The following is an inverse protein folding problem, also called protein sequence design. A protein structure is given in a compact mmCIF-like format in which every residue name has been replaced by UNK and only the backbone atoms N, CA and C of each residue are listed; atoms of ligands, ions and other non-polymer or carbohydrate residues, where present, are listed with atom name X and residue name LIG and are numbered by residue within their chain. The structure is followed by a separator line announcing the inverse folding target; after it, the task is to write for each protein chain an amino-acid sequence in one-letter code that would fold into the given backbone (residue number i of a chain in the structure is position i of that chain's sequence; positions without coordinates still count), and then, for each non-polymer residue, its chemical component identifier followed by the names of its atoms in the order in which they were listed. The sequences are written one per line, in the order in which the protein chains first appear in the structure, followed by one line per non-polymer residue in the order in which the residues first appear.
data_IF_027165874068
#
_entry.id   IF_027165874068
#
_cell.length_a   1.000
_cell.length_b   1.000
_cell.length_c   1.000
_cell.angle_alpha   90.00
_cell.angle_beta   90.00
_cell.angle_gamma   90.00
#
_symmetry.space_group_name_H-M   'P 1'
#
loop_
_entity.id
_entity.type
_entity.pdbx_description
1 polymer ?
#
# COMPACT_ATOMS: atom_id res chain seq x y z
N UNK A 1 -0.61 -4.70 -10.44
CA UNK A 1 -1.77 -3.71 -10.02
C UNK A 1 -1.35 -3.32 -8.37
N UNK A 2 -1.05 -1.62 -8.69
CA UNK A 2 -0.97 -0.48 -7.19
C UNK A 2 -2.31 -1.12 -6.54
N UNK A 3 -2.08 -0.93 -5.21
CA UNK A 3 -3.52 -0.81 -3.97
C UNK A 3 -2.78 -0.01 -3.27
N UNK A 4 -3.53 1.14 -2.68
CA UNK A 4 -3.40 1.86 -1.42
C UNK A 4 -4.04 1.33 -0.34
N UNK A 5 -3.72 1.13 0.90
CA UNK A 5 -4.60 0.48 2.32
C UNK A 5 -4.11 1.31 3.21
N UNK A 6 -5.09 1.38 4.11
CA UNK A 6 -4.77 2.33 5.31
C UNK A 6 -4.95 1.52 6.98
N UNK A 7 -5.55 2.12 7.49
CA UNK A 7 -5.78 1.54 8.64
C UNK A 7 -6.73 0.80 8.80
N UNK A 8 -7.28 -0.09 9.58
CA UNK A 8 -8.42 -1.26 9.81
C UNK A 8 -8.48 -2.20 8.01
N UNK A 9 -7.44 -1.92 7.52
CA UNK A 9 -7.39 -3.14 6.15
C UNK A 9 -8.12 -2.57 5.00
N UNK A 10 -8.47 -1.24 5.27
CA UNK A 10 -9.15 -0.85 3.65
C UNK A 10 -8.53 -0.23 2.77
N UNK A 11 -9.07 -0.92 1.77
CA UNK A 11 -8.53 -0.57 0.58
C UNK A 11 -9.01 1.00 0.28
N UNK A 12 -8.01 2.41 0.03
CA UNK A 12 -8.50 3.45 -0.69
C UNK A 12 -8.30 3.65 -1.85
N UNK A 13 -7.34 3.25 -2.09
CA UNK A 13 -7.00 3.37 -3.76
C UNK A 13 -6.23 2.49 -4.19
N UNK A 14 -7.24 2.00 -5.85
CA UNK A 14 -6.47 0.70 -6.56
C UNK A 14 -6.29 1.07 -7.93
N UNK A 15 -4.90 0.76 -8.71
CA UNK A 15 -4.53 0.88 -10.47
C UNK A 15 -4.30 -0.69 -10.33
N UNK A 16 -5.15 -0.69 -11.97
CA UNK A 16 -4.42 -1.92 -12.74
C UNK A 16 -3.49 -1.41 -13.59
N UNK A 17 -2.05 -2.16 -13.50
CA UNK A 17 -1.02 -1.49 -14.45
C UNK A 17 -0.82 -2.32 -15.73
N UNK A 18 -1.08 -1.15 -16.71
CA UNK A 18 -0.34 -2.10 -18.23
C UNK A 18 0.85 -2.89 -18.25
N UNK A 19 1.86 -2.45 -17.59
CA UNK A 19 2.59 -3.16 -17.56
C UNK A 19 3.66 -3.59 -15.60
N UNK A 20 3.65 -4.81 -16.19
CA UNK A 20 4.23 -5.69 -14.61
C UNK A 20 5.13 -4.78 -13.87
N UNK A 21 5.05 -4.48 -12.54
CA UNK A 21 5.29 -3.58 -12.11
C UNK A 21 6.93 -3.65 -11.91
N UNK A 22 7.73 -2.68 -12.50
CA UNK A 22 9.14 -2.52 -12.12
C UNK A 22 9.36 -1.50 -10.97
N UNK A 23 10.64 -1.54 -10.59
CA UNK A 23 11.24 -1.03 -9.62
C UNK A 23 10.73 0.27 -9.43
N UNK A 24 11.10 1.50 -10.44
CA UNK A 24 11.02 2.98 -10.57
C UNK A 24 9.28 3.97 -11.15
N UNK A 25 8.54 2.97 -10.69
CA UNK A 25 7.20 3.92 -11.03
C UNK A 25 6.44 4.91 -9.79
N UNK A 26 5.82 5.85 -10.51
CA UNK A 26 5.82 7.12 -9.62
C UNK A 26 4.81 7.63 -8.94
N UNK A 27 4.26 6.37 -8.38
CA UNK A 27 2.84 5.78 -8.09
C UNK A 27 2.99 6.50 -6.45
N UNK A 28 4.09 6.72 -5.92
CA UNK A 28 3.93 7.30 -4.35
C UNK A 28 3.50 8.67 -3.96
N UNK A 29 3.88 9.07 -5.21
CA UNK A 29 2.74 10.99 -5.19
C UNK A 29 1.76 10.80 -5.67
N UNK A 30 0.89 9.88 -6.40
CA UNK A 30 -0.44 9.93 -6.63
C UNK A 30 -1.21 8.99 -5.37
N UNK A 31 -0.65 8.39 -4.45
CA UNK A 31 -1.23 7.47 -3.60
C UNK A 31 -1.06 8.41 -2.55
N UNK A 32 -0.19 9.66 -2.09
CA UNK A 32 0.18 10.52 -0.91
C UNK A 32 -1.24 11.45 -1.63
N UNK A 33 -1.23 12.29 -2.50
CA UNK A 33 -2.11 13.12 -3.06
C UNK A 33 -4.10 12.28 -3.19
N UNK A 34 -3.87 11.02 -3.61
CA UNK A 34 -5.30 9.96 -3.10
C UNK A 34 -5.62 10.25 -1.53
N UNK A 35 -4.56 10.14 -0.84
CA UNK A 35 -4.68 9.94 0.86
C UNK A 35 -4.69 10.95 1.37
N UNK A 36 -4.35 12.33 0.87
CA UNK A 36 -4.70 13.83 1.19
C UNK A 36 -5.74 14.35 0.96
N UNK A 37 -6.87 13.76 -0.48
CA UNK A 37 -8.01 13.91 -0.85
C UNK A 37 -8.67 13.52 -0.10
N UNK A 38 -8.58 11.87 0.15
CA UNK A 38 -9.60 11.02 1.61
C UNK A 38 -9.54 11.59 2.70
N UNK A 39 -8.35 12.01 3.00
CA UNK A 39 -8.56 12.00 4.27
C UNK A 39 -8.08 14.08 4.97
N UNK A 40 -7.76 14.77 4.54
CA UNK A 40 -7.09 16.50 4.39
C UNK A 40 -6.20 16.40 5.11
N UNK A 41 -5.20 15.47 4.87
CA UNK A 41 -3.93 15.63 5.86
C UNK A 41 -2.69 14.44 4.71
N UNK A 42 -1.82 14.26 5.03
CA UNK A 42 -0.94 13.29 4.83
C UNK A 42 -0.81 12.10 6.42
N UNK A 43 -0.87 10.70 5.55
CA UNK A 43 -0.60 9.85 6.64
C UNK A 43 0.83 10.06 7.31
N UNK A 44 0.45 9.85 8.90
CA UNK A 44 1.29 9.48 10.08
C UNK A 44 2.11 8.32 9.43
N UNK A 45 2.06 7.48 8.74
CA UNK A 45 2.90 6.29 8.73
C UNK A 45 2.80 6.09 6.89
N UNK A 46 4.13 6.03 6.77
CA UNK A 46 4.13 5.43 4.79
C UNK A 46 4.81 4.19 5.44
N UNK A 47 4.20 3.09 4.89
CA UNK A 47 5.09 1.62 4.61
C UNK A 47 4.93 1.18 3.18
N UNK A 48 6.40 1.25 2.71
CA UNK A 48 6.03 1.04 0.71
C UNK A 48 6.71 -0.06 1.23
N UNK A 49 6.54 -1.14 0.24
CA UNK A 49 7.55 -2.24 -0.44
C UNK A 49 8.98 -1.93 -0.52
N UNK A 50 10.41 -2.92 -0.39
CA UNK A 50 11.56 -2.77 -0.86
C UNK A 50 11.78 -2.24 -2.55
N UNK A 51 10.79 -2.87 -2.97
CA UNK A 51 11.21 -2.48 -4.72
C UNK A 51 10.49 -1.20 -5.34
N UNK A 52 9.89 -0.67 -4.25
CA UNK A 52 9.30 0.68 -4.57
C UNK A 52 10.32 2.17 -3.70
N UNK A 53 11.14 1.80 -3.38
CA UNK A 53 12.03 2.33 -2.25
C UNK A 53 13.08 3.60 -2.82
N UNK A 54 13.15 4.83 -3.90
CA UNK A 54 14.03 5.23 -4.37
C UNK A 54 14.18 6.55 -2.98
N UNK A 55 15.38 7.39 -3.23
CA UNK A 55 15.99 8.50 -2.34
C UNK A 55 14.71 9.62 -2.75
N UNK A 56 14.50 9.66 -3.71
CA UNK A 56 13.67 10.62 -4.33
C UNK A 56 12.30 10.89 -3.33
N UNK A 57 11.72 9.46 -3.87
CA UNK A 57 10.33 9.38 -2.83
C UNK A 57 10.33 9.74 -1.46
N UNK A 58 11.54 9.27 -0.05
CA UNK A 58 11.57 9.68 0.69
C UNK A 58 11.74 10.78 1.09
N UNK A 59 12.25 11.30 0.18
CA UNK A 59 12.56 12.91 0.24
C UNK A 59 10.88 13.54 -0.05
N UNK A 60 10.49 13.09 -0.71
CA UNK A 60 8.89 13.59 -1.33
C UNK A 60 8.00 13.54 0.21
N UNK A 61 8.04 11.84 0.01
CA UNK A 61 6.98 11.48 1.56
C UNK A 61 7.46 12.58 2.91
N UNK A 62 8.91 13.17 3.24
CA UNK A 62 8.79 13.86 4.47
C UNK A 62 9.17 15.49 4.16
N UNK A 63 8.93 15.85 2.31
CA UNK A 63 8.35 17.31 2.19
C UNK A 63 6.81 17.26 2.33
N UNK A 64 6.00 16.40 1.93
CA UNK A 64 4.05 16.30 2.23
C UNK A 64 3.91 16.66 3.66
N UNK A 65 4.87 16.39 4.58
CA UNK A 65 4.48 16.34 6.17
C UNK A 65 4.63 14.53 6.59
N UNK A 66 4.95 13.30 5.70
CA UNK A 66 4.83 11.95 6.76
C UNK A 66 5.79 12.31 7.85
N UNK A 67 5.38 11.76 9.19
CA UNK A 67 5.58 12.09 10.39
C UNK A 67 7.33 10.83 10.51
N UNK A 68 6.20 9.87 9.64
CA UNK A 68 7.04 8.09 9.95
C UNK A 68 7.32 6.94 8.37
N UNK A 69 8.60 7.22 8.13
CA UNK A 69 8.65 6.34 6.63
C UNK A 69 9.15 5.28 6.98
N UNK A 70 8.61 4.72 6.80
CA UNK A 70 9.15 2.79 6.60
C UNK A 70 9.42 2.45 4.96
N UNK A 71 10.86 2.90 5.10
CA UNK A 71 11.16 2.95 3.52
C UNK A 71 12.43 2.12 3.35
N UNK A 72 12.36 0.65 3.36
CA UNK A 72 13.86 -0.16 3.50
C UNK A 72 14.79 0.00 2.45
N UNK A 73 15.97 0.50 2.58
CA UNK A 73 16.73 0.65 1.37
C UNK A 73 17.53 -0.29 0.39
N UNK A 74 16.80 -0.22 -0.49
CA UNK A 74 17.42 -1.18 -2.06
C UNK A 74 18.77 -1.10 -1.81
N UNK A 75 19.29 -2.18 -1.46
CA UNK A 75 20.97 -2.90 -1.86
C UNK A 75 21.57 -2.35 -0.44
N UNK A 76 22.74 -2.41 -0.18
CA UNK A 76 23.79 -2.34 1.02
C UNK A 76 23.17 -0.81 1.31
N UNK A 77 22.49 -0.57 2.65
CA UNK A 77 22.08 0.14 3.05
C UNK A 77 23.61 0.63 4.12
N UNK A 78 23.77 2.11 4.33
CA UNK A 78 25.00 2.27 4.91
C UNK A 78 24.98 2.05 6.26
N UNK A 79 25.97 1.92 7.24
CA UNK A 79 25.38 2.06 8.64
C UNK A 79 24.65 2.91 9.54
N UNK A 80 24.47 4.35 9.20
CA UNK A 80 23.21 4.94 9.99
C UNK A 80 21.65 4.74 9.36
N UNK A 81 21.74 4.28 7.94
CA UNK A 81 20.85 3.60 7.28
C UNK A 81 19.95 2.33 8.36
N UNK A 82 21.26 1.69 8.62
CA UNK A 82 20.91 -0.26 8.83
C UNK A 82 20.34 0.35 10.46
N UNK A 83 20.94 1.55 11.50
CA UNK A 83 20.12 2.06 12.69
C UNK A 83 19.07 2.71 12.60
N UNK A 84 18.86 3.24 11.55
CA UNK A 84 17.20 3.85 11.71
C UNK A 84 16.62 2.85 10.81
N UNK A 85 16.60 1.55 10.20
CA UNK A 85 15.76 0.68 10.28
C UNK A 85 15.64 -0.04 10.96
N UNK A 86 16.68 -0.03 12.30
CA UNK A 86 16.41 -0.96 13.61
C UNK A 86 15.09 -0.18 14.62
N UNK A 87 15.37 1.09 14.24
CA UNK A 87 14.93 2.04 15.05
C UNK A 87 13.07 1.25 15.44
N UNK A 88 12.67 1.89 16.60
CA UNK A 88 11.20 1.47 16.87
C UNK A 88 10.07 1.91 15.49
N UNK A 89 10.13 2.83 15.80
CA UNK A 89 8.87 3.33 14.42
C UNK A 89 9.07 2.67 12.84
N UNK A 90 10.39 2.37 12.48
CA UNK A 90 10.65 1.59 11.13
C UNK A 90 10.26 -0.09 11.60
N UNK A 91 10.20 -0.20 12.83
CA UNK A 91 10.13 -1.80 13.06
C UNK A 91 8.49 -2.20 12.62
N UNK A 92 7.86 -0.90 13.16
CA UNK A 92 6.42 -0.81 13.78
C UNK A 92 5.69 -1.15 12.02
N UNK A 93 6.56 0.17 11.48
CA UNK A 93 5.80 0.67 9.86
C UNK A 93 6.26 -0.95 8.77
N UNK A 94 7.42 -2.24 9.18
CA UNK A 94 7.41 -2.72 8.50
C UNK A 94 6.68 -3.89 8.85
N UNK A 95 5.88 -4.19 10.17
CA UNK A 95 5.00 -5.15 10.81
C UNK A 95 3.68 -4.21 10.10
N UNK A 96 3.31 -3.33 10.27
CA UNK A 96 2.31 -2.65 9.06
C UNK A 96 2.25 -3.71 7.65
N UNK A 97 3.51 -3.35 7.20
CA UNK A 97 3.76 -3.82 5.53
C UNK A 97 3.40 -5.03 5.79
N UNK A 98 3.74 -5.88 6.42
CA UNK A 98 3.96 -7.75 6.47
C UNK A 98 2.28 -7.87 6.72
N UNK A 99 1.67 -7.07 7.52
CA UNK A 99 -0.08 -7.33 7.61
C UNK A 99 -0.60 -6.67 6.34
N UNK A 100 -0.25 -6.25 5.42
CA UNK A 100 -0.78 -5.67 4.04
C UNK A 100 -0.40 -7.28 3.06
N UNK A 101 0.81 -7.43 3.22
CA UNK A 101 1.12 -8.61 2.63
C UNK A 101 0.55 -9.87 2.40
N UNK A 102 -0.14 -10.15 4.04
CA UNK A 102 -1.63 -11.23 4.44
C UNK A 102 -2.58 -10.94 4.02
N UNK A 103 -2.80 -9.43 3.62
CA UNK A 103 -4.12 -8.92 3.38
C UNK A 103 -4.36 -9.41 1.75
N UNK A 104 -3.11 -8.95 1.28
CA UNK A 104 -2.85 -9.12 -0.21
C UNK A 104 -2.78 -10.43 -0.84
N UNK A 105 -2.25 -11.53 0.15
CA UNK A 105 -2.51 -12.50 0.36
C UNK A 105 -4.11 -13.58 0.04
N UNK A 106 -4.70 -12.82 1.34
CA UNK A 106 -6.71 -13.21 1.45
C UNK A 106 -7.02 -12.86 0.35
N UNK A 107 -6.97 -11.15 -0.11
CA UNK A 107 -7.78 -10.67 -1.05
C UNK A 107 -7.75 -11.58 -2.42
N UNK A 108 -6.68 -12.10 -2.88
CA UNK A 108 -6.75 -13.09 -4.03
C UNK A 108 -7.01 -14.46 -3.58
N UNK A 109 -7.24 -15.18 -2.57
CA UNK A 109 -8.09 -16.01 -2.17
C UNK A 109 -9.61 -16.19 -2.06
N UNK A 110 -9.92 -15.36 -1.56
CA UNK A 110 -11.10 -15.32 -0.54
C UNK A 110 -12.09 -14.48 -1.52
N UNK A 111 -11.38 -13.18 -2.25
CA UNK A 111 -11.83 -12.24 -2.99
C UNK A 111 -11.77 -12.63 -4.58
N UNK A 112 -11.35 -13.76 -4.94
CA UNK A 112 -11.64 -13.78 -6.69
C UNK A 112 -10.68 -13.33 -7.34
N UNK A 113 -9.32 -12.83 -6.52
CA UNK A 113 -8.33 -11.77 -7.21
C UNK A 113 -7.79 -12.64 -8.12
N UNK A 114 -7.12 -13.52 -7.60
CA UNK A 114 -6.07 -15.15 -8.01
C UNK A 114 -6.65 -14.80 -9.90
N UNK A 115 -7.79 -15.15 -10.50
CA UNK A 115 -8.16 -15.32 -12.05
C UNK A 115 -9.47 -14.14 -12.20
N UNK A 116 -8.77 -13.27 -13.00
CA UNK A 116 -10.07 -12.38 -13.79
C UNK A 116 -10.76 -13.48 -15.02
N UNK A 117 -12.08 -13.40 -14.73
CA UNK A 117 -13.30 -14.10 -15.82
C UNK A 117 -13.76 -13.29 -16.65
N UNK A 118 -13.74 -11.99 -16.79
CA UNK A 118 -13.75 -10.71 -17.76
C UNK A 118 -12.67 -10.37 -18.30
N UNK A 119 -13.04 -9.93 -19.97
CA UNK A 119 -12.17 -10.24 -21.23
C UNK A 119 -11.88 -8.59 -21.20
N UNK A 120 -10.22 -8.04 -21.62
CA UNK A 120 -10.05 -6.97 -21.80
C UNK A 120 -9.68 -6.69 -20.21
N UNK A 121 -8.98 -5.01 -20.38
CA UNK A 121 -8.31 -4.65 -19.49
C UNK A 121 -9.31 -3.47 -18.77
N UNK A 122 -10.25 -3.16 -19.69
CA UNK A 122 -11.80 -2.55 -18.84
C UNK A 122 -12.76 -3.36 -17.96
N UNK A 123 -12.42 -4.86 -18.13
CA UNK A 123 -13.20 -6.60 -17.66
C UNK A 123 -12.28 -6.66 -16.36
N UNK A 124 -10.57 -6.55 -16.48
CA UNK A 124 -9.61 -6.73 -15.52
C UNK A 124 -10.37 -5.85 -14.66
N UNK A 125 -9.99 -4.16 -14.64
CA UNK A 125 -11.13 -2.87 -13.64
C UNK A 125 -12.35 -3.65 -13.11
N UNK A 126 -12.84 -3.69 -13.76
CA UNK A 126 -14.26 -4.22 -12.97
C UNK A 126 -14.13 -5.10 -11.99
N UNK A 127 -13.57 -6.21 -12.66
CA UNK A 127 -13.41 -7.63 -11.81
C UNK A 127 -12.55 -7.29 -10.47
N UNK A 128 -11.22 -6.70 -10.40
CA UNK A 128 -10.53 -6.22 -9.57
C UNK A 128 -11.40 -5.12 -8.41
N UNK A 129 -11.81 -4.04 -8.96
CA UNK A 129 -12.95 -3.46 -8.62
C UNK A 129 -13.85 -3.85 -7.35
N UNK A 130 -14.69 -5.53 -8.07
CA UNK A 130 -15.81 -6.18 -7.33
C UNK A 130 -15.19 -6.62 -5.88
N UNK A 131 -13.85 -7.20 -6.30
CA UNK A 131 -12.90 -8.14 -5.16
C UNK A 131 -12.64 -6.84 -4.32
N UNK A 132 -12.15 -5.96 -4.62
CA UNK A 132 -11.63 -4.68 -3.63
C UNK A 132 -13.16 -4.62 -2.38
N UNK A 133 -14.11 -3.98 -3.41
CA UNK A 133 -15.31 -3.16 -2.60
C UNK A 133 -15.80 -4.60 -1.67
N UNK A 134 -15.71 -5.90 -1.80
CA UNK A 134 -16.04 -7.40 -1.28
C UNK A 134 -15.33 -7.64 -0.07
N UNK A 135 -14.19 -6.93 -0.23
CA UNK A 135 -12.87 -7.34 0.92
C UNK A 135 -13.17 -6.07 2.00
N UNK A 136 -13.48 -4.62 1.78
CA UNK A 136 -13.60 -3.88 2.37
C UNK A 136 -15.25 -3.62 3.24
N UNK A 137 -16.02 -4.13 2.50
CA UNK A 137 -17.19 -4.83 3.03
C UNK A 137 -17.06 -5.64 4.18
N UNK A 138 -16.54 -6.58 4.25
CA UNK A 138 -16.02 -7.81 5.03
C UNK A 138 -15.58 -7.19 6.06
N UNK A 139 -14.56 -6.29 5.76
CA UNK A 139 -13.61 -5.79 7.00
C UNK A 139 -14.47 -4.37 7.64
N UNK A 140 -15.19 -3.63 6.88
CA UNK A 140 -16.54 -3.17 7.88
C UNK A 140 -17.30 -3.91 8.90
N UNK A 141 -17.75 -5.06 7.96
CA UNK A 141 -18.63 -5.71 8.68
C UNK A 141 -17.88 -6.08 9.76
N UNK A 142 -16.68 -6.81 10.16
CA UNK A 142 -15.97 -6.96 11.11
C UNK A 142 -15.56 -6.35 11.92
N UNK A 143 -15.07 -4.87 11.64
CA UNK A 143 -15.38 -3.82 12.62
C UNK A 143 -16.44 -3.23 13.61
N UNK A 144 -17.63 -3.40 12.95
CA UNK A 144 -18.93 -3.82 13.50
C UNK A 144 -19.47 -4.96 13.88
N UNK A 145 -18.72 -5.98 13.84
CA UNK A 145 -19.01 -7.30 15.11
C UNK A 145 -18.13 -6.99 16.23
N UNK A 146 -16.92 -6.19 16.26
CA UNK A 146 -16.55 -5.72 17.14
C UNK A 146 -16.91 -5.06 18.45
N UNK A 147 -17.76 -4.25 17.99
CA UNK A 147 -18.73 -2.92 18.80
C UNK A 147 -19.47 -3.56 19.67
#
# INVERSE_FOLDING_TARGET
MRRDEVEGGIITGSQVLDQGGGQDQPYLKDSLEAHRRHFGRAPDLLAVDRGMSSAEDERLARKVGVNRVAMPYAGRASPPRQRAEKARSFRRGSRFRVGIEGRIHVSRRDFGLKRCRYQGERGMGRWVGWGILAHNLSKIAEAGAMR
#
